data_IF_347357704353
#
_entry.id   IF_347357704353
#
_cell.length_a   1.000
_cell.length_b   1.000
_cell.length_c   1.000
_cell.angle_alpha   90.00
_cell.angle_beta   90.00
_cell.angle_gamma   90.00
#
_symmetry.space_group_name_H-M   'P 1'
#
loop_
_entity.id
_entity.type
_entity.pdbx_description
1 polymer ?
#
# COMPACT_ATOMS: atom_id res chain seq x y z
N UNK A 1 5.46 -0.30 -13.52
CA UNK A 1 3.97 0.40 -12.99
C UNK A 1 3.94 1.39 -12.13
N UNK A 2 2.85 2.74 -12.41
CA UNK A 2 2.44 3.70 -11.39
C UNK A 2 2.11 3.14 -10.05
N UNK A 3 2.13 3.65 -8.75
CA UNK A 3 1.46 3.35 -7.54
C UNK A 3 0.11 3.46 -7.47
N UNK A 4 -0.54 4.60 -8.55
CA UNK A 4 -1.78 4.55 -8.62
C UNK A 4 -2.71 3.68 -9.55
N UNK A 5 -1.80 3.23 -10.26
CA UNK A 5 -2.17 1.57 -11.27
C UNK A 5 -2.44 0.18 -10.21
N UNK A 6 -1.81 0.18 -9.10
CA UNK A 6 -2.11 -0.89 -8.28
C UNK A 6 -3.05 -0.60 -7.12
N UNK A 7 -4.34 -1.77 -7.99
CA UNK A 7 -5.44 -1.79 -7.04
C UNK A 7 -5.41 -2.74 -6.06
N UNK A 8 -6.76 -2.52 -5.59
CA UNK A 8 -6.89 -4.16 -4.60
C UNK A 8 -7.51 -5.10 -5.96
N UNK A 9 -8.09 -4.78 -6.94
CA UNK A 9 -8.23 -5.78 -7.90
C UNK A 9 -7.30 -6.33 -8.87
N UNK A 10 -6.33 -5.39 -8.93
CA UNK A 10 -4.90 -6.04 -9.59
C UNK A 10 -4.40 -6.94 -8.42
N UNK A 11 -3.93 -6.86 -7.18
CA UNK A 11 -3.58 -7.78 -6.27
C UNK A 11 -4.61 -9.02 -6.59
N UNK A 12 -5.31 -8.76 -6.20
CA UNK A 12 -6.55 -9.80 -6.46
C UNK A 12 -6.18 -10.83 -7.28
N UNK A 13 -6.09 -10.44 -8.55
CA UNK A 13 -5.68 -10.98 -10.03
C UNK A 13 -4.91 -11.58 -10.01
N UNK A 14 -3.50 -10.98 -9.42
CA UNK A 14 -1.64 -11.47 -9.40
C UNK A 14 -2.16 -12.74 -8.10
N UNK A 15 -3.02 -13.10 -6.94
CA UNK A 15 -2.59 -13.77 -6.14
C UNK A 15 -2.73 -15.36 -6.66
N UNK A 16 -3.87 -15.41 -8.08
CA UNK A 16 -4.15 -16.60 -8.71
C UNK A 16 -2.05 -17.26 -9.33
N UNK A 17 -1.43 -16.28 -9.30
CA UNK A 17 0.17 -16.94 -9.97
C UNK A 17 0.96 -15.87 -9.03
N UNK A 18 1.43 -16.71 -7.84
CA UNK A 18 2.96 -17.04 -7.27
C UNK A 18 3.80 -15.91 -7.65
N UNK A 19 3.95 -15.86 -8.85
CA UNK A 19 5.05 -15.28 -9.58
C UNK A 19 4.42 -13.67 -9.90
N UNK A 20 3.67 -13.92 -10.46
CA UNK A 20 2.90 -12.44 -10.32
C UNK A 20 2.61 -11.81 -9.10
N UNK A 21 2.11 -12.17 -8.06
CA UNK A 21 1.80 -11.54 -6.82
C UNK A 21 3.13 -11.23 -6.08
N UNK A 22 4.65 -11.63 -6.30
CA UNK A 22 5.77 -11.16 -5.65
C UNK A 22 5.92 -10.27 -6.94
N UNK A 23 5.78 -10.66 -8.28
CA UNK A 23 5.99 -9.36 -9.39
C UNK A 23 5.36 -7.91 -8.52
N UNK A 24 3.87 -8.05 -8.07
CA UNK A 24 3.67 -6.75 -7.82
C UNK A 24 3.97 -6.27 -6.18
N UNK A 25 3.88 -7.08 -5.54
CA UNK A 25 5.10 -6.81 -3.79
C UNK A 25 6.50 -6.32 -4.35
N UNK A 26 7.42 -6.44 -5.23
CA UNK A 26 8.08 -6.23 -5.45
C UNK A 26 8.11 -5.00 -6.60
N UNK A 27 7.26 -4.33 -6.82
CA UNK A 27 7.22 -3.22 -7.41
C UNK A 27 6.75 -1.94 -6.37
N UNK A 28 5.78 -2.59 -5.48
CA UNK A 28 5.21 -1.63 -4.69
C UNK A 28 6.42 -1.64 -3.19
N UNK A 29 7.68 -2.64 -3.35
CA UNK A 29 8.91 -2.24 -2.53
C UNK A 29 9.87 -1.32 -3.13
N UNK A 30 9.72 -1.24 -4.40
CA UNK A 30 10.51 -0.66 -5.08
C UNK A 30 10.04 0.92 -5.05
N UNK A 31 8.94 0.89 -4.94
CA UNK A 31 8.56 2.06 -4.83
C UNK A 31 8.73 2.85 -3.59
N UNK A 32 8.24 1.97 -2.82
CA UNK A 32 8.80 2.51 -1.28
C UNK A 32 9.98 3.00 -1.33
N UNK A 33 11.08 1.92 -1.27
CA UNK A 33 12.27 2.18 -1.23
C UNK A 33 13.18 3.29 -2.27
N UNK A 34 12.25 3.95 -3.75
CA UNK A 34 12.59 4.86 -4.25
C UNK A 34 12.22 5.98 -3.60
N UNK A 35 11.05 6.23 -2.81
CA UNK A 35 10.66 7.04 -2.19
C UNK A 35 11.50 7.43 -1.00
N UNK A 36 11.61 6.41 -0.33
CA UNK A 36 12.64 6.94 0.66
C UNK A 36 14.23 7.13 0.37
N UNK A 37 14.55 6.88 -0.45
CA UNK A 37 16.13 7.06 -1.07
C UNK A 37 15.84 8.87 -1.42
N UNK A 38 14.52 8.99 -2.16
CA UNK A 38 14.24 10.94 -2.19
C UNK A 38 14.61 11.05 -1.17
N UNK A 39 13.70 11.09 0.08
CA UNK A 39 13.50 11.59 1.48
C UNK A 39 14.63 11.53 1.96
N UNK A 40 15.65 11.23 2.23
CA UNK A 40 17.02 10.95 2.65
C UNK A 40 17.58 11.67 1.86
N UNK A 41 18.00 11.88 0.56
CA UNK A 41 18.60 12.87 -0.45
C UNK A 41 18.12 13.95 -0.27
N UNK A 42 16.92 14.75 0.36
CA UNK A 42 16.66 15.47 0.39
C UNK A 42 16.00 16.24 -1.48
N UNK A 43 15.47 15.44 -1.97
CA UNK A 43 15.16 15.23 -3.58
C UNK A 43 13.47 15.98 -2.95
N UNK A 44 13.34 17.29 -3.98
CA UNK A 44 12.03 17.95 -3.55
C UNK A 44 10.95 17.16 -4.54
N UNK A 45 9.82 17.21 -4.11
CA UNK A 45 8.33 16.22 -5.23
C UNK A 45 7.66 17.76 -5.92
N UNK A 46 6.89 17.34 -6.41
CA UNK A 46 6.02 18.03 -7.30
C UNK A 46 4.85 17.52 -5.67
N UNK A 47 3.95 18.66 -5.66
CA UNK A 47 2.89 18.93 -4.76
C UNK A 47 1.72 18.43 -5.38
N UNK A 48 0.99 17.32 -5.09
CA UNK A 48 -0.53 17.26 -5.51
C UNK A 48 -1.63 18.23 -5.20
N UNK A 49 -2.30 17.83 -5.42
CA UNK A 49 -3.91 18.95 -5.51
C UNK A 49 -4.34 19.04 -4.11
N UNK A 50 -4.05 18.20 -3.07
CA UNK A 50 -4.36 17.97 -2.02
C UNK A 50 -3.06 18.70 -1.18
N UNK A 51 -1.76 19.54 -1.14
CA UNK A 51 -0.52 20.04 -0.80
C UNK A 51 0.27 18.93 0.06
N UNK A 52 -0.56 17.75 -0.59
CA UNK A 52 1.11 16.71 -0.45
C UNK A 52 1.67 16.37 -1.36
N UNK A 53 3.42 16.07 -0.99
CA UNK A 53 4.48 15.71 -1.64
C UNK A 53 4.04 14.14 -2.63
N UNK A 54 3.88 14.42 -3.99
CA UNK A 54 3.39 13.24 -4.66
C UNK A 54 4.21 11.83 -3.82
N UNK A 55 4.91 11.76 -3.12
CA UNK A 55 5.51 9.93 -2.44
C UNK A 55 4.33 10.13 -1.74
N UNK A 56 4.39 11.28 -0.92
CA UNK A 56 3.13 10.64 0.40
C UNK A 56 2.01 10.40 -0.33
N UNK A 57 1.20 11.05 -1.73
CA UNK A 57 0.31 10.80 -1.91
C UNK A 57 0.24 8.95 -2.53
N UNK A 58 1.46 9.01 -3.24
CA UNK A 58 1.49 7.38 -3.72
C UNK A 58 1.72 6.76 -2.35
N UNK A 59 2.69 6.59 -1.49
CA UNK A 59 2.55 5.88 0.00
C UNK A 59 1.32 5.58 0.61
N UNK A 60 0.27 6.45 0.46
CA UNK A 60 -0.76 6.10 1.16
C UNK A 60 -1.87 5.59 0.42
N UNK A 61 -2.12 5.66 -0.69
CA UNK A 61 -2.56 4.87 -1.89
C UNK A 61 -2.07 3.33 -1.53
N UNK A 62 -0.70 2.88 -2.03
CA UNK A 62 -0.15 1.77 -1.64
C UNK A 62 -0.52 1.22 -0.44
N UNK A 63 -0.64 1.90 0.59
CA UNK A 63 -0.63 1.38 2.25
C UNK A 63 -1.92 1.11 2.43
N UNK A 64 -2.96 1.81 1.69
CA UNK A 64 -4.31 1.96 1.53
C UNK A 64 -5.24 0.13 1.04
N UNK A 65 -4.52 0.02 -0.31
CA UNK A 65 -4.76 -1.19 -0.93
C UNK A 65 -4.70 -2.22 -0.71
N UNK A 66 -3.05 -2.13 0.58
CA UNK A 66 -2.60 -3.54 0.92
C UNK A 66 -3.41 -3.63 2.35
N UNK A 67 -3.94 -2.30 3.05
CA UNK A 67 -4.62 -2.79 4.10
C UNK A 67 -6.05 -3.00 4.15
N UNK A 68 -6.42 -2.72 2.76
CA UNK A 68 -7.68 -3.07 2.45
C UNK A 68 -7.73 -4.49 2.31
N UNK A 69 -7.08 -5.24 1.35
CA UNK A 69 -6.79 -6.47 0.51
C UNK A 69 -6.68 -7.24 1.88
N UNK A 70 -5.71 -6.86 3.05
CA UNK A 70 -5.98 -7.33 4.32
C UNK A 70 -7.20 -8.11 5.16
N UNK A 71 -7.78 -6.23 5.42
CA UNK A 71 -8.67 -6.48 6.06
C UNK A 71 -10.02 -7.20 5.39
N UNK A 72 -10.15 -7.12 4.27
CA UNK A 72 -10.58 -8.22 3.57
C UNK A 72 -10.69 -9.55 3.04
N UNK A 73 -9.44 -9.85 4.05
CA UNK A 73 -8.63 -11.28 3.90
C UNK A 73 -8.83 -12.12 2.68
N UNK A 74 -8.15 -11.28 1.50
CA UNK A 74 -8.26 -11.80 -0.08
C UNK A 74 -6.90 -12.23 -0.25
N UNK A 75 -5.92 -11.57 0.77
CA UNK A 75 -4.55 -12.56 1.06
C UNK A 75 -4.62 -14.29 1.28
N UNK A 76 -4.06 -15.11 0.65
CA UNK A 76 -3.53 -16.35 1.09
C UNK A 76 -2.92 -16.43 1.98
N UNK A 77 -2.53 -17.25 3.24
CA UNK A 77 -1.34 -17.40 4.26
C UNK A 77 -0.21 -17.21 3.55
N UNK A 78 -0.37 -18.48 2.38
CA UNK A 78 1.44 -18.85 1.79
C UNK A 78 1.71 -17.12 0.85
N UNK A 79 0.99 -16.41 1.19
CA UNK A 79 1.53 -14.81 0.71
C UNK A 79 1.92 -14.25 1.36
N UNK A 80 1.61 -14.25 2.49
CA UNK A 80 1.51 -13.08 3.71
C UNK A 80 3.03 -12.88 3.86
N UNK A 81 3.96 -13.44 4.03
CA UNK A 81 5.40 -13.53 3.81
C UNK A 81 5.64 -11.89 2.71
N UNK A 82 5.29 -11.90 1.71
CA UNK A 82 5.65 -10.87 0.62
C UNK A 82 5.14 -9.98 1.07
N UNK A 83 3.89 -9.77 2.01
CA UNK A 83 3.06 -8.82 2.15
C UNK A 83 3.40 -7.73 3.25
N UNK A 84 4.22 -8.90 4.72
CA UNK A 84 4.61 -8.33 5.89
C UNK A 84 6.06 -7.73 5.11
N UNK A 85 6.82 -7.97 4.45
CA UNK A 85 8.21 -7.60 3.62
C UNK A 85 8.10 -5.70 3.49
N UNK A 86 6.71 -6.02 2.62
CA UNK A 86 6.31 -4.73 1.98
C UNK A 86 5.58 -3.70 3.29
N UNK A 87 4.85 -4.00 4.29
CA UNK A 87 4.70 -3.89 5.47
C UNK A 87 5.91 -3.07 6.52
N UNK A 88 6.82 -3.80 6.41
CA UNK A 88 8.28 -3.64 7.18
C UNK A 88 8.54 -2.26 6.39
N UNK A 89 8.49 -2.64 4.86
CA UNK A 89 9.22 -1.24 4.20
C UNK A 89 8.66 -0.19 3.81
N UNK A 90 7.19 0.17 4.30
CA UNK A 90 6.32 1.01 4.58
C UNK A 90 6.57 1.75 6.29
N UNK A 91 6.45 0.81 7.05
CA UNK A 91 6.60 1.74 8.40
C UNK A 91 8.18 2.16 8.22
N UNK A 92 9.41 1.53 7.50
CA UNK A 92 10.43 2.34 7.38
C UNK A 92 10.53 3.54 6.42
N UNK A 93 9.66 3.64 5.48
CA UNK A 93 9.65 5.15 4.85
C UNK A 93 8.91 5.91 5.57
N UNK A 94 7.73 5.80 6.13
CA UNK A 94 7.38 6.93 7.99
C UNK A 94 8.31 7.15 8.93
N UNK A 95 9.15 6.55 9.03
CA UNK A 95 10.41 6.61 10.04
C UNK A 95 11.68 7.40 9.42
N UNK A 96 11.92 7.05 8.64
CA UNK A 96 13.10 7.64 7.58
C UNK A 96 12.85 9.38 7.28
N UNK A 97 11.07 9.45 6.66
CA UNK A 97 10.96 10.47 6.46
C UNK A 97 10.27 11.52 7.13
N UNK A 98 10.07 11.27 8.50
CA UNK A 98 9.12 11.97 9.20
C UNK A 98 7.97 12.52 8.81
N UNK A 99 7.40 11.33 8.63
CA UNK A 99 5.84 11.45 7.93
C UNK A 99 5.66 10.58 8.37
N UNK A 100 4.10 10.16 8.53
CA UNK A 100 2.88 9.68 8.94
C UNK A 100 2.23 9.37 7.81
N UNK A 101 2.59 9.03 5.95
CA UNK A 101 2.02 8.93 5.35
C UNK A 101 1.53 7.57 4.96
N UNK A 102 2.50 6.23 5.07
CA UNK A 102 2.21 4.67 5.00
C UNK A 102 1.45 4.38 6.39
N UNK A 103 1.58 4.93 7.93
CA UNK A 103 0.43 4.53 8.90
C UNK A 103 -1.07 5.35 8.45
N UNK A 104 -1.08 6.29 7.88
CA UNK A 104 -2.59 7.63 7.52
C UNK A 104 -3.03 6.41 6.54
N UNK A 105 -2.52 5.81 5.41
CA UNK A 105 -3.03 5.05 4.68
C UNK A 105 -3.43 3.89 4.96
N UNK A 106 -2.74 3.08 5.90
CA UNK A 106 -3.27 1.86 6.21
C UNK A 106 -3.89 1.99 6.69
N UNK A 107 -4.49 2.55 7.88
CA UNK A 107 -5.84 2.95 8.70
C UNK A 107 -6.71 3.41 7.77
N UNK A 108 -6.55 4.19 6.55
CA UNK A 108 -7.83 4.35 5.75
C UNK A 108 -8.06 3.30 4.77
N UNK A 109 -7.30 2.12 4.32
CA UNK A 109 -7.37 0.96 3.99
C UNK A 109 -8.36 -0.20 4.78
N UNK A 110 -7.85 -0.15 6.18
CA UNK A 110 -8.10 -1.22 6.93
C UNK A 110 -9.72 -0.54 7.10
N UNK A 111 -10.03 0.55 7.32
CA UNK A 111 -11.56 1.22 7.86
C UNK A 111 -12.47 1.13 6.48
N UNK A 112 -11.62 1.27 5.50
CA UNK A 112 -12.41 0.41 3.88
C UNK A 112 -13.23 -1.23 3.91
N UNK A 113 -11.42 -1.66 4.25
CA UNK A 113 -12.21 -3.13 4.62
C UNK A 113 -13.08 -3.61 5.28
N UNK A 114 -12.87 -2.84 6.47
CA UNK A 114 -14.03 -2.97 7.64
C UNK A 114 -15.62 -2.76 7.38
N UNK A 115 -15.80 -1.49 6.52
CA UNK A 115 -16.86 -1.17 6.02
C UNK A 115 -17.14 -1.82 5.04
N UNK A 116 -16.82 -2.76 4.11
CA UNK A 116 -17.24 -3.14 2.98
C UNK A 116 -18.03 -4.92 4.17
N UNK A 117 -17.33 -5.07 5.00
CA UNK A 117 -17.70 -6.07 5.94
C UNK A 117 -19.61 -5.78 6.55
N UNK A 118 -19.32 -4.57 7.22
CA UNK A 118 -20.40 -3.90 7.57
C UNK A 118 -21.60 -3.80 6.46
N UNK A 119 -21.24 -3.67 5.64
CA UNK A 119 -22.75 -3.58 4.30
C UNK A 119 -23.07 -4.80 3.76
N UNK A 120 -22.41 -6.00 3.88
CA UNK A 120 -22.45 -7.36 3.44
C UNK A 120 -23.28 -8.08 4.77
N UNK A 121 -23.15 -7.92 5.94
CA UNK A 121 -23.71 -8.04 7.32
C UNK A 121 -25.22 -7.37 7.62
N UNK A 122 -25.64 -6.21 6.74
CA UNK A 122 -26.41 -5.72 6.83
C UNK A 122 -27.57 -6.38 5.79
N UNK A 123 -27.14 -7.10 4.59
CA UNK A 123 -27.63 -7.31 3.79
C UNK A 123 -28.23 -9.05 4.06
N UNK A 124 -28.08 -9.71 5.78
CA UNK A 124 -28.52 -11.04 6.05
C UNK A 124 -29.76 -11.02 7.40
#
# INVERSE_FOLDING_TARGET
>A
MTAFAITVDVLVASIHSKTGFISVMSDIEGILQTASALNICGIPDSIDPDGFPERCSQTIHLASVIAEALEMNLIPDSLHQFVDDVVQTGKRFDAEGDTNAWCYGFMLGTERGLDYWRELCWDC
#
